data_IF_031755488090
#
_entry.id   IF_031755488090
#
_cell.length_a   1.000
_cell.length_b   1.000
_cell.length_c   1.000
_cell.angle_alpha   90.00
_cell.angle_beta   90.00
_cell.angle_gamma   90.00
#
_symmetry.space_group_name_H-M   'P 1'
#
loop_
_entity.id
_entity.type
_entity.pdbx_description
1 polymer ?
#
# COMPACT_ATOMS: atom_id res chain seq x y z
N UNK A 1 41.79 -21.92 -0.68
CA UNK A 1 41.05 -22.77 -1.53
C UNK A 1 39.84 -22.70 -0.44
N UNK A 2 38.71 -21.73 -0.71
CA UNK A 2 37.69 -21.56 -1.86
C UNK A 2 36.48 -23.20 -1.67
N UNK A 3 35.58 -22.77 -1.13
CA UNK A 3 34.34 -21.52 -0.98
C UNK A 3 33.24 -21.60 -0.22
N UNK A 4 32.78 -20.77 0.43
CA UNK A 4 31.37 -20.74 1.09
C UNK A 4 30.09 -20.37 -0.46
N UNK A 5 29.50 -21.73 0.17
CA UNK A 5 28.03 -21.51 -1.05
C UNK A 5 26.98 -22.18 0.00
N UNK A 6 26.69 -21.55 1.09
CA UNK A 6 25.32 -21.13 1.37
C UNK A 6 24.40 -20.78 0.39
N UNK A 7 23.72 -21.38 -0.04
CA UNK A 7 22.87 -20.61 -1.41
C UNK A 7 21.77 -20.13 -0.03
N UNK A 8 21.76 -18.80 0.15
CA UNK A 8 20.52 -18.37 0.81
C UNK A 8 19.61 -17.65 -0.46
N UNK A 9 18.33 -18.87 -0.52
CA UNK A 9 17.42 -18.25 -1.50
C UNK A 9 16.94 -17.41 -0.79
N UNK A 10 17.02 -16.08 -1.39
CA UNK A 10 16.53 -15.16 -0.26
C UNK A 10 14.83 -15.34 -0.90
N UNK A 11 13.86 -15.91 -0.44
CA UNK A 11 12.40 -15.85 -0.81
C UNK A 11 12.07 -14.75 -0.51
N UNK A 12 11.69 -14.49 -2.03
CA UNK A 12 10.72 -12.79 -2.00
C UNK A 12 9.33 -13.08 -1.04
N UNK A 13 9.26 -12.96 0.07
CA UNK A 13 8.09 -12.48 0.79
C UNK A 13 7.33 -11.37 0.59
N UNK A 14 6.77 -11.44 -1.15
CA UNK A 14 5.64 -10.69 -1.76
C UNK A 14 4.31 -10.63 -0.94
N UNK A 15 5.13 -9.52 0.44
CA UNK A 15 3.42 -9.59 0.98
C UNK A 15 2.36 -8.73 0.48
N UNK A 16 2.06 -9.78 -0.50
CA UNK A 16 0.62 -9.57 -1.32
C UNK A 16 -0.54 -8.82 -0.52
N UNK A 17 -0.83 -7.42 -0.30
CA UNK A 17 -1.78 -6.87 0.06
C UNK A 17 -2.94 -6.19 -1.16
N UNK A 18 -3.14 -7.50 -1.71
CA UNK A 18 -3.89 -7.99 -2.42
C UNK A 18 -5.19 -8.46 -2.32
N UNK A 19 -6.06 -7.51 -1.34
CA UNK A 19 -7.44 -7.57 -0.43
C UNK A 19 -7.33 -8.60 0.24
N UNK A 20 -7.49 -8.49 1.62
CA UNK A 20 -7.78 -9.10 2.92
C UNK A 20 -7.04 -9.80 3.81
N UNK A 21 -7.04 -9.17 5.06
CA UNK A 21 -6.56 -9.28 6.36
C UNK A 21 -5.17 -10.00 6.31
N UNK A 22 -4.13 -9.22 6.75
CA UNK A 22 -3.06 -9.31 7.81
C UNK A 22 -3.75 -8.82 9.04
N UNK A 23 -4.39 -9.63 9.60
CA UNK A 23 -4.75 -9.66 10.55
C UNK A 23 -5.10 -10.95 11.51
N UNK A 24 -4.40 -11.42 11.68
CA UNK A 24 -4.41 -12.60 12.12
C UNK A 24 -3.16 -13.80 11.94
N UNK A 25 -1.84 -13.71 12.61
CA UNK A 25 -1.82 -14.51 13.93
C UNK A 25 -0.08 -13.76 14.49
N UNK A 26 0.05 -13.21 15.53
CA UNK A 26 1.05 -13.37 16.01
C UNK A 26 0.32 -13.85 17.77
N UNK A 27 -0.39 -14.55 18.07
CA UNK A 27 -0.82 -15.01 19.67
C UNK A 27 0.85 -15.68 19.79
N UNK A 28 1.24 -14.27 20.90
CA UNK A 28 2.45 -14.51 21.69
C UNK A 28 1.37 -13.99 23.05
N UNK A 29 1.68 -15.17 24.57
CA UNK A 29 0.50 -15.13 25.63
C UNK A 29 1.47 -14.26 26.45
N UNK A 30 0.71 -13.43 27.10
CA UNK A 30 1.05 -13.13 28.35
C UNK A 30 1.25 -11.67 28.40
N UNK A 31 0.23 -10.25 28.34
CA UNK A 31 0.14 -9.01 29.69
C UNK A 31 -1.16 -9.25 30.03
N UNK A 32 -1.61 -9.66 31.42
CA UNK A 32 -2.96 -8.94 31.72
C UNK A 32 -2.73 -7.46 32.45
N UNK A 33 -3.74 -7.22 31.93
CA UNK A 33 -4.11 -5.65 32.40
C UNK A 33 -3.77 -4.43 33.08
N UNK A 34 -3.74 -3.47 32.23
CA UNK A 34 -4.19 -2.65 32.92
C UNK A 34 -5.25 -1.40 32.13
N UNK A 35 -5.76 -0.61 32.59
CA UNK A 35 -7.45 -0.09 31.86
C UNK A 35 -6.65 1.11 31.84
N UNK A 36 -7.08 1.19 29.89
CA UNK A 36 -7.24 2.81 29.76
C UNK A 36 -8.66 3.46 29.43
N UNK A 37 -8.97 4.64 29.96
CA UNK A 37 -10.13 5.04 29.36
C UNK A 37 -10.84 5.28 28.33
N UNK A 38 -11.96 4.45 27.77
CA UNK A 38 -12.57 4.83 26.86
C UNK A 38 -12.25 6.36 26.36
N UNK A 39 -11.49 6.98 25.70
CA UNK A 39 -12.00 8.79 24.80
C UNK A 39 -12.58 8.06 24.28
N UNK A 40 -14.02 8.91 24.45
CA UNK A 40 -15.14 8.57 23.01
C UNK A 40 -14.74 8.96 21.62
N UNK A 41 -15.20 7.97 20.77
CA UNK A 41 -14.74 8.91 19.58
C UNK A 41 -15.54 9.59 19.46
N UNK A 42 -15.33 11.06 18.97
CA UNK A 42 -16.74 12.02 18.96
C UNK A 42 -17.46 11.72 17.77
N UNK A 43 -18.85 11.56 18.18
CA UNK A 43 -19.97 11.29 17.10
C UNK A 43 -19.54 12.67 15.43
N UNK A 44 -18.69 12.67 15.13
CA UNK A 44 -18.60 13.05 13.55
C UNK A 44 -20.31 13.16 13.34
N UNK A 45 -20.92 14.15 13.18
CA UNK A 45 -22.22 14.26 12.39
C UNK A 45 -22.11 13.88 11.04
N UNK A 46 -22.48 12.82 10.28
CA UNK A 46 -22.60 12.63 9.28
C UNK A 46 -23.74 13.05 8.97
N UNK A 47 -23.63 14.51 8.11
CA UNK A 47 -24.33 15.46 7.68
C UNK A 47 -24.92 14.69 5.93
N UNK A 48 -25.76 14.01 6.05
CA UNK A 48 -25.79 13.13 5.05
C UNK A 48 -25.75 13.96 3.54
N UNK A 49 -24.77 14.60 2.74
CA UNK A 49 -24.93 14.94 1.68
C UNK A 49 -25.51 14.19 0.82
N UNK A 50 -26.17 14.69 -0.37
CA UNK A 50 -26.55 14.08 -1.37
C UNK A 50 -25.56 13.60 -1.89
N UNK A 51 -25.50 11.71 -2.96
CA UNK A 51 -24.12 11.76 -3.32
C UNK A 51 -23.50 12.84 -4.60
N UNK A 52 -22.84 13.41 -4.12
CA UNK A 52 -22.11 14.12 -5.43
C UNK A 52 -21.29 12.98 -6.71
N UNK A 53 -21.38 13.10 -7.45
CA UNK A 53 -21.41 12.61 -8.62
C UNK A 53 -19.72 12.42 -8.54
N UNK A 54 -18.92 11.86 -7.69
CA UNK A 54 -17.69 11.92 -7.32
C UNK A 54 -16.88 11.62 -8.56
N UNK A 55 -16.40 12.62 -9.08
CA UNK A 55 -15.45 12.57 -10.33
C UNK A 55 -14.27 12.26 -10.17
N UNK A 56 -14.10 10.76 -9.76
CA UNK A 56 -13.18 9.68 -9.93
C UNK A 56 -11.88 10.26 -10.44
N UNK A 57 -10.65 10.60 -9.62
CA UNK A 57 -9.64 11.13 -10.44
C UNK A 57 -8.40 9.96 -10.92
N UNK A 58 -8.55 8.91 -10.46
CA UNK A 58 -8.05 7.86 -10.78
C UNK A 58 -8.26 6.86 -11.75
N UNK A 59 -7.92 6.43 -12.83
CA UNK A 59 -9.02 5.73 -14.07
C UNK A 59 -7.77 4.25 -14.09
N UNK A 60 -8.69 3.45 -14.53
CA UNK A 60 -7.87 2.47 -15.39
C UNK A 60 -6.93 2.57 -16.36
N UNK A 61 -7.48 3.42 -17.32
CA UNK A 61 -6.49 3.96 -18.22
C UNK A 61 -5.03 4.37 -17.67
N UNK A 62 -5.31 5.74 -16.64
CA UNK A 62 -3.86 5.64 -15.96
C UNK A 62 -3.25 4.29 -15.77
N UNK A 63 -3.83 3.86 -15.15
CA UNK A 63 -3.11 1.88 -14.26
C UNK A 63 -2.47 1.33 -15.32
N UNK A 64 -3.43 1.40 -16.68
CA UNK A 64 -2.56 0.55 -17.87
C UNK A 64 -1.53 1.20 -18.35
N UNK A 65 -1.33 2.35 -18.35
CA UNK A 65 -0.15 3.10 -18.62
C UNK A 65 1.37 2.74 -17.32
N UNK A 66 0.99 2.61 -16.27
CA UNK A 66 1.78 2.30 -15.23
C UNK A 66 2.70 0.59 -15.96
N UNK A 67 4.05 0.84 -15.92
CA UNK A 67 4.68 -0.53 -16.21
C UNK A 67 5.95 -0.89 -14.82
N UNK A 68 6.15 -1.84 -14.63
CA UNK A 68 6.99 -2.37 -13.87
C UNK A 68 8.40 -1.87 -14.80
N UNK A 69 9.15 -1.35 -13.20
CA UNK A 69 10.38 -0.42 -13.72
C UNK A 69 9.87 0.76 -13.51
N UNK A 70 9.38 1.20 -13.49
CA UNK A 70 9.03 2.87 -13.47
C UNK A 70 9.50 3.51 -11.87
N UNK A 71 10.00 4.44 -12.06
CA UNK A 71 10.25 5.16 -10.76
C UNK A 71 8.69 6.02 -9.97
N UNK A 72 9.05 6.11 -8.58
CA UNK A 72 7.40 6.52 -8.07
C UNK A 72 7.27 8.31 -9.00
N UNK A 73 8.59 8.93 -9.31
CA UNK A 73 8.01 10.48 -9.82
C UNK A 73 7.53 9.83 -11.06
N UNK A 74 7.90 9.33 -12.44
CA UNK A 74 6.93 8.92 -13.55
C UNK A 74 5.45 8.54 -12.98
N UNK A 75 5.13 7.44 -12.01
CA UNK A 75 4.05 6.95 -11.78
C UNK A 75 3.11 8.87 -11.18
N UNK A 76 3.64 9.43 -10.81
CA UNK A 76 2.97 9.78 -9.99
C UNK A 76 2.96 11.49 -11.49
N UNK A 77 3.58 11.25 -12.20
CA UNK A 77 3.16 12.21 -13.53
C UNK A 77 2.18 11.60 -14.07
N UNK A 78 1.60 9.76 -14.14
CA UNK A 78 0.92 9.32 -15.00
C UNK A 78 -0.79 9.60 -14.00
N UNK A 79 -0.30 9.32 -12.80
CA UNK A 79 -1.67 9.55 -11.54
C UNK A 79 -2.00 11.16 -11.35
N UNK A 80 -1.23 11.99 -12.14
CA UNK A 80 -1.46 13.58 -11.91
C UNK A 80 -1.41 13.84 -10.22
N UNK A 81 -0.56 13.17 -9.82
CA UNK A 81 -0.44 13.83 -8.19
C UNK A 81 0.41 12.19 -7.22
N UNK A 82 0.51 12.66 -6.17
CA UNK A 82 1.57 12.08 -5.13
C UNK A 82 0.42 10.79 -5.17
N UNK A 83 1.02 9.80 -4.27
CA UNK A 83 -0.04 8.91 -3.73
C UNK A 83 0.27 8.93 -2.24
N UNK A 84 -0.55 8.42 -1.61
CA UNK A 84 -0.35 8.40 -0.23
C UNK A 84 0.83 6.66 -0.04
N UNK A 85 1.53 7.23 1.04
CA UNK A 85 2.77 6.33 1.39
C UNK A 85 1.73 5.53 2.19
N UNK A 86 1.37 4.08 2.24
CA UNK A 86 1.29 3.22 2.91
C UNK A 86 2.35 2.42 4.20
N UNK A 87 3.46 2.12 3.50
CA UNK A 87 5.10 1.54 3.98
C UNK A 87 5.79 2.13 3.38
N UNK A 88 7.12 2.27 4.27
CA UNK A 88 8.84 2.41 3.79
C UNK A 88 9.30 1.63 4.78
N UNK A 89 10.54 0.67 4.34
CA UNK A 89 11.35 0.39 5.37
C UNK A 89 12.84 0.13 4.33
N UNK A 90 13.94 -0.14 4.96
CA UNK A 90 15.23 0.10 3.99
C UNK A 90 15.96 -1.67 4.91
N UNK A 91 16.18 -2.13 3.24
CA UNK A 91 17.08 -3.24 3.56
C UNK A 91 18.33 -3.37 2.90
N UNK A 92 19.40 -3.06 4.12
CA UNK A 92 20.60 -2.82 3.23
C UNK A 92 20.62 -1.46 2.75
N UNK A 93 21.00 -1.22 1.33
CA UNK A 93 21.46 -0.21 0.30
C UNK A 93 19.70 -0.20 -0.51
N UNK A 94 19.35 -0.99 0.07
CA UNK A 94 17.73 -0.92 -0.82
C UNK A 94 16.33 -0.62 -0.24
N UNK A 95 15.89 0.43 -0.83
CA UNK A 95 14.39 0.96 0.01
C UNK A 95 13.19 0.14 -0.69
N UNK A 96 12.75 -0.67 0.27
CA UNK A 96 10.95 -0.91 -0.10
C UNK A 96 9.91 -0.21 0.28
N UNK A 97 9.34 0.60 -0.68
CA UNK A 97 8.04 1.36 -0.13
C UNK A 97 6.58 0.78 -1.09
N UNK A 98 5.75 0.91 0.08
CA UNK A 98 4.22 1.20 -0.71
C UNK A 98 3.34 2.58 -1.22
N UNK A 99 2.55 2.83 -2.12
CA UNK A 99 1.73 3.88 -2.52
C UNK A 99 0.69 3.42 -2.75
N UNK A 100 -0.72 4.36 -2.43
CA UNK A 100 -2.00 3.84 -2.76
C UNK A 100 -2.69 5.25 -3.21
N UNK A 101 -3.51 5.44 -4.54
CA UNK A 101 -4.10 6.51 -5.12
C UNK A 101 -5.54 5.58 -5.15
N UNK A 102 -6.46 6.52 -3.92
CA UNK A 102 -7.49 6.50 -4.14
C UNK A 102 -8.94 7.03 -4.26
N UNK A 103 -9.77 7.14 -5.44
CA UNK A 103 -10.94 7.55 -5.70
C UNK A 103 -12.19 7.13 -4.03
N UNK A 104 -13.03 8.93 -3.65
CA UNK A 104 -13.66 8.66 -3.13
C UNK A 104 -15.27 7.36 -3.33
N UNK A 105 -15.23 7.07 -4.97
CA UNK A 105 -16.44 5.84 -5.13
C UNK A 105 -15.58 4.65 -4.87
N UNK A 106 -14.86 4.73 -4.20
CA UNK A 106 -14.02 3.35 -3.39
C UNK A 106 -12.90 2.83 -4.53
N UNK A 107 -13.16 3.35 -5.67
CA UNK A 107 -12.05 2.55 -6.54
C UNK A 107 -10.13 3.16 -6.11
N UNK A 108 -9.05 2.05 -6.52
CA UNK A 108 -8.19 2.53 -6.17
C UNK A 108 -7.04 1.72 -6.80
N UNK A 109 -5.66 2.08 -6.38
CA UNK A 109 -4.63 1.61 -7.06
C UNK A 109 -3.27 1.30 -6.28
N UNK A 110 -2.24 0.64 -6.23
CA UNK A 110 -1.15 0.02 -4.68
C UNK A 110 0.19 -0.06 -5.99
N UNK A 111 1.10 0.49 -5.30
CA UNK A 111 2.22 0.51 -6.31
C UNK A 111 2.99 -0.19 -5.12
N UNK A 112 4.04 -1.08 -5.36
CA UNK A 112 5.53 -1.34 -4.55
C UNK A 112 6.46 -0.98 -5.16
N UNK A 113 7.63 -0.49 -4.48
CA UNK A 113 8.66 0.24 -5.01
C UNK A 113 9.50 -0.82 -4.24
N UNK A 114 10.37 -1.14 -5.02
CA UNK A 114 12.31 -1.24 -4.73
C UNK A 114 13.36 -0.78 -5.25
N UNK A 115 14.28 -0.14 -4.42
CA UNK A 115 15.12 0.63 -5.39
C UNK A 115 14.82 2.28 -5.81
N UNK A 116 13.93 2.61 -5.71
CA UNK A 116 12.82 3.46 -6.01
C UNK A 116 12.57 2.67 -7.89
N UNK A 117 11.73 1.73 -7.57
CA UNK A 117 11.76 0.81 -9.37
C UNK A 117 10.48 0.55 -8.81
N UNK A 118 9.62 0.45 -9.49
CA UNK A 118 8.39 -0.15 -9.19
C UNK A 118 8.37 -1.70 -9.66
N UNK A 119 8.16 -2.45 -8.31
CA UNK A 119 8.22 -4.11 -8.26
C UNK A 119 7.32 -4.74 -8.81
N UNK A 120 5.93 -4.09 -8.40
CA UNK A 120 4.34 -4.49 -8.57
C UNK A 120 3.37 -3.62 -8.16
N UNK A 121 1.79 -3.82 -8.80
CA UNK A 121 1.01 -2.94 -8.85
C UNK A 121 -0.51 -4.13 -8.52
N UNK A 122 -1.55 -3.27 -8.38
CA UNK A 122 -2.57 -3.69 -8.06
C UNK A 122 -4.11 -2.57 -7.84
N UNK A 123 -4.87 -3.01 -8.75
CA UNK A 123 -6.24 -2.27 -8.85
C UNK A 123 -7.37 -2.81 -7.82
N UNK A 124 -7.81 -2.46 -7.31
CA UNK A 124 -9.29 -2.46 -7.08
C UNK A 124 -10.72 -1.44 -7.64
N UNK A 125 -11.20 -2.51 -8.42
CA UNK A 125 -12.98 -1.37 -8.78
C UNK A 125 -12.48 0.22 -9.40
N UNK A 126 -11.11 0.40 -10.24
CA UNK A 126 -10.75 1.61 -11.04
C UNK A 126 -12.05 1.23 -12.63
N UNK A 127 -12.23 2.35 -13.02
CA UNK A 127 -13.09 2.13 -14.07
C UNK A 127 -12.00 2.71 -15.27
#
# INVERSE_FOLDING_TARGET
MSDNNVSTGNGLLILLLAGGIVGYLIMDEKARTEGVQFGTPTRQSQSVAPPTRSRDRYSMKQYNQLKSGMTYEEVCKIMGGQGQELSRMSLGAEELAGYMWQNDSGGNLQCQFQGNKMSSKAQFGLR
#
